data_IF_682983349809
#
_entry.id   IF_682983349809
#
_cell.length_a   1.000
_cell.length_b   1.000
_cell.length_c   1.000
_cell.angle_alpha   90.00
_cell.angle_beta   90.00
_cell.angle_gamma   90.00
#
_symmetry.space_group_name_H-M   'P 1'
#
loop_
_entity.id
_entity.type
_entity.pdbx_description
1 polymer ?
#
# COMPACT_ATOMS: atom_id res chain seq x y z
N UNK A 1 -17.74 8.92 -8.12
CA UNK A 1 -17.08 7.48 -8.43
C UNK A 1 -17.78 6.84 -7.27
N UNK A 2 -18.14 5.45 -8.17
CA UNK A 2 -18.79 4.21 -7.00
C UNK A 2 -17.67 3.49 -6.57
N UNK A 3 -18.01 2.90 -5.15
CA UNK A 3 -17.23 2.03 -4.60
C UNK A 3 -17.99 1.16 -3.87
N UNK A 4 -17.81 -0.35 -3.95
CA UNK A 4 -18.56 -1.14 -2.80
C UNK A 4 -18.33 -0.81 -1.72
N UNK A 5 -18.90 -1.03 -0.50
CA UNK A 5 -19.21 -0.94 0.81
C UNK A 5 -17.85 -2.05 1.58
N UNK A 6 -17.67 -3.32 1.18
CA UNK A 6 -17.31 -4.58 1.52
C UNK A 6 -16.15 -4.82 0.83
N UNK A 7 -15.53 -4.51 0.17
CA UNK A 7 -14.60 -4.74 -0.64
C UNK A 7 -13.04 -4.18 -0.30
N UNK A 8 -12.41 -3.89 -0.73
CA UNK A 8 -10.70 -3.94 -0.66
C UNK A 8 -9.79 -3.63 -2.12
N UNK A 9 -8.52 -2.98 -1.82
CA UNK A 9 -7.61 -3.07 -2.67
C UNK A 9 -7.87 -2.23 -3.93
N UNK A 10 -9.16 -1.57 -4.41
CA UNK A 10 -9.41 -0.81 -5.42
C UNK A 10 -10.59 -1.91 -6.32
N UNK A 11 -10.89 -3.11 -5.89
CA UNK A 11 -11.99 -3.89 -6.40
C UNK A 11 -13.55 -3.68 -6.55
N UNK A 12 -13.62 -3.77 -7.67
CA UNK A 12 -15.44 -2.59 -8.19
C UNK A 12 -15.39 -1.39 -7.93
N UNK A 13 -14.03 -0.51 -7.94
CA UNK A 13 -14.66 1.23 -7.98
C UNK A 13 -14.62 1.65 -9.50
N UNK A 14 -15.17 2.51 -9.41
CA UNK A 14 -15.81 2.75 -10.82
C UNK A 14 -15.66 4.32 -10.44
N UNK A 15 -14.92 5.05 -11.63
CA UNK A 15 -15.18 6.56 -11.55
C UNK A 15 -16.07 6.77 -13.29
N UNK A 16 -17.38 7.11 -13.05
CA UNK A 16 -18.29 7.94 -13.80
C UNK A 16 -17.77 9.04 -13.99
N UNK A 17 -17.45 9.83 -15.36
CA UNK A 17 -17.46 10.83 -15.84
C UNK A 17 -18.94 11.65 -16.62
N UNK A 18 -19.68 10.86 -16.54
CA UNK A 18 -20.94 11.62 -17.16
C UNK A 18 -22.32 10.97 -16.70
N UNK A 19 -23.29 11.60 -16.99
CA UNK A 19 -24.73 11.37 -16.38
C UNK A 19 -25.25 9.96 -17.20
N UNK A 20 -24.62 9.85 -18.22
CA UNK A 20 -24.37 8.75 -19.20
C UNK A 20 -23.98 7.16 -18.67
N UNK A 21 -22.76 7.60 -18.42
CA UNK A 21 -21.76 6.73 -17.85
C UNK A 21 -22.70 6.16 -16.61
N UNK A 22 -23.02 7.24 -15.55
CA UNK A 22 -23.77 6.43 -14.59
C UNK A 22 -25.12 5.87 -14.73
N UNK A 23 -25.91 6.29 -15.73
CA UNK A 23 -27.16 5.42 -16.12
C UNK A 23 -26.66 4.08 -16.70
N UNK A 24 -25.59 3.56 -17.41
CA UNK A 24 -25.43 2.47 -17.48
C UNK A 24 -25.21 1.69 -16.65
N UNK A 25 -24.10 2.24 -15.68
CA UNK A 25 -23.29 1.80 -14.25
C UNK A 25 -24.72 1.34 -13.39
N UNK A 26 -25.63 2.34 -13.32
CA UNK A 26 -26.94 1.69 -12.54
C UNK A 26 -27.83 0.75 -13.07
N UNK A 27 -27.68 0.73 -14.33
CA UNK A 27 -28.93 -0.29 -15.00
C UNK A 27 -27.84 -1.92 -15.01
N UNK A 28 -26.54 -1.83 -14.99
CA UNK A 28 -25.56 -3.02 -15.05
C UNK A 28 -25.26 -3.44 -13.78
N UNK A 29 -25.01 -2.65 -12.98
CA UNK A 29 -24.06 -3.40 -11.71
C UNK A 29 -24.73 -2.38 -10.56
N UNK A 30 -25.99 -2.29 -9.77
CA UNK A 30 -26.32 -1.52 -8.94
C UNK A 30 -27.01 -2.55 -8.19
N UNK A 31 -26.56 -2.87 -6.60
CA UNK A 31 -27.50 -3.31 -5.89
C UNK A 31 -27.08 -2.36 -4.72
N UNK A 32 -28.96 -2.55 -4.20
CA UNK A 32 -29.29 -1.76 -3.31
C UNK A 32 -28.40 -1.88 -2.11
N UNK A 33 -28.14 -0.58 -1.60
CA UNK A 33 -27.00 -0.73 -0.22
C UNK A 33 -25.24 -1.33 -0.49
N UNK A 34 -25.66 -1.94 -1.22
CA UNK A 34 -23.81 -2.62 -1.46
C UNK A 34 -22.65 -1.38 -1.91
N UNK A 35 -23.40 -0.25 -2.56
CA UNK A 35 -22.31 0.60 -2.68
C UNK A 35 -22.00 2.05 -2.19
N UNK A 36 -21.24 3.09 -1.85
CA UNK A 36 -20.86 4.24 -1.86
C UNK A 36 -21.01 5.38 -3.07
N UNK A 37 -21.70 6.32 -3.15
CA UNK A 37 -21.01 7.68 -4.04
C UNK A 37 -20.18 8.11 -3.68
N UNK A 38 -19.32 8.82 -4.08
CA UNK A 38 -18.57 10.16 -3.83
C UNK A 38 -17.96 11.08 -4.95
N UNK A 39 -17.38 11.80 -4.65
CA UNK A 39 -17.35 12.76 -5.41
C UNK A 39 -15.33 12.63 -5.73
N UNK A 40 -15.49 12.56 -7.12
CA UNK A 40 -13.78 11.67 -7.33
C UNK A 40 -12.79 12.81 -7.06
N UNK A 41 -11.75 12.51 -6.15
CA UNK A 41 -10.55 13.80 -5.45
C UNK A 41 -9.72 13.40 -6.62
N UNK A 42 -9.31 14.11 -7.02
CA UNK A 42 -8.00 13.97 -8.09
C UNK A 42 -6.79 14.59 -7.01
N UNK A 43 -5.73 13.75 -7.17
CA UNK A 43 -4.42 13.75 -6.41
C UNK A 43 -4.11 12.53 -6.40
N UNK A 44 -2.73 12.77 -5.88
CA UNK A 44 -1.46 11.74 -5.63
C UNK A 44 -2.16 11.15 -4.00
N UNK A 45 -2.18 9.81 -4.29
CA UNK A 45 -2.13 9.37 -2.66
C UNK A 45 -1.00 9.07 -1.79
N UNK A 46 -1.25 9.27 -0.46
CA UNK A 46 -0.58 8.42 0.56
C UNK A 46 -1.39 7.93 0.89
N UNK A 47 -0.25 6.71 2.01
CA UNK A 47 -0.85 6.10 3.34
C UNK A 47 -0.52 6.24 4.78
N UNK A 48 -0.73 6.44 5.90
CA UNK A 48 -0.53 6.42 6.79
C UNK A 48 -0.45 5.06 7.79
N UNK A 49 0.56 4.92 7.56
CA UNK A 49 0.38 3.34 9.13
C UNK A 49 0.86 3.54 9.93
N UNK A 50 -0.25 3.32 11.19
CA UNK A 50 -0.03 3.50 12.99
C UNK A 50 -0.06 2.44 13.54
N UNK A 51 0.52 2.58 14.72
CA UNK A 51 0.43 1.29 15.83
C UNK A 51 0.05 2.37 17.09
N UNK A 52 -1.58 2.75 17.42
CA UNK A 52 -1.74 3.10 18.59
C UNK A 52 -1.98 2.05 19.80
N UNK A 53 -1.55 2.17 20.79
CA UNK A 53 -1.92 1.97 21.55
C UNK A 53 -1.74 2.30 23.37
N UNK A 54 -2.76 3.00 23.68
CA UNK A 54 -3.39 3.45 25.09
C UNK A 54 -2.01 4.78 25.25
N UNK A 55 -2.27 5.46 24.51
CA UNK A 55 -2.17 7.16 24.13
C UNK A 55 -0.48 7.31 23.35
N UNK A 56 0.04 6.01 23.11
CA UNK A 56 1.43 5.90 22.46
C UNK A 56 1.02 5.75 20.86
N UNK A 57 1.20 6.82 19.91
CA UNK A 57 1.38 6.21 18.69
C UNK A 57 2.77 6.20 18.18
N UNK A 58 2.83 5.43 17.19
CA UNK A 58 3.93 4.87 16.41
C UNK A 58 3.16 5.25 15.23
N UNK A 59 3.98 5.85 13.69
CA UNK A 59 3.35 6.10 13.42
C UNK A 59 4.50 6.47 11.90
N UNK A 60 4.30 6.00 10.30
CA UNK A 60 4.98 6.54 9.14
C UNK A 60 4.00 6.84 8.15
N UNK A 61 4.04 7.82 6.69
CA UNK A 61 3.78 7.95 5.95
C UNK A 61 4.48 8.20 4.53
N UNK A 62 3.63 7.49 3.57
CA UNK A 62 4.23 6.62 2.33
C UNK A 62 3.24 7.62 1.10
N UNK A 63 3.86 7.90 0.39
CA UNK A 63 3.22 8.30 -1.32
C UNK A 63 3.14 7.37 -2.19
N UNK A 64 1.87 6.62 -2.71
CA UNK A 64 2.57 5.86 -4.04
C UNK A 64 2.89 6.56 -5.03
N UNK A 65 3.37 5.48 -5.92
CA UNK A 65 4.46 6.48 -7.21
C UNK A 65 3.61 6.27 -8.59
N UNK A 66 2.30 5.10 -8.28
CA UNK A 66 1.19 5.92 -9.35
C UNK A 66 -0.16 5.29 -8.57
N UNK A 67 -1.17 5.08 -9.51
CA UNK A 67 -2.47 5.35 -8.75
C UNK A 67 -2.46 3.49 -8.21
N UNK A 68 -3.47 3.47 -6.98
CA UNK A 68 -3.31 1.78 -6.72
C UNK A 68 -4.02 0.91 -8.00
N UNK A 69 -4.50 1.69 -8.94
CA UNK A 69 -5.53 0.42 -9.98
C UNK A 69 -3.92 0.13 -10.87
N UNK A 70 -2.72 0.80 -10.98
CA UNK A 70 -1.93 -0.01 -11.59
C UNK A 70 -1.32 -1.42 -12.05
N UNK A 71 -1.84 -2.50 -10.39
CA UNK A 71 -2.00 -3.85 -11.02
C UNK A 71 -3.25 -4.31 -11.59
N UNK A 72 -4.04 -3.62 -11.80
CA UNK A 72 -4.97 -4.02 -12.99
C UNK A 72 -4.58 -4.12 -14.83
N UNK A 73 -3.47 -2.86 -14.65
CA UNK A 73 -2.19 -3.33 -16.23
C UNK A 73 -1.70 -4.03 -16.24
N UNK A 74 -1.13 -4.30 -15.25
CA UNK A 74 0.17 -5.49 -15.01
C UNK A 74 0.84 -4.54 -14.80
N UNK A 75 0.85 -2.72 -14.54
CA UNK A 75 2.00 -1.90 -14.08
C UNK A 75 2.73 -2.19 -12.78
N UNK A 76 4.03 -2.15 -12.45
CA UNK A 76 4.23 -2.02 -11.18
C UNK A 76 3.54 -0.96 -10.42
N UNK A 77 3.38 -1.75 -8.57
CA UNK A 77 2.87 -0.64 -7.88
C UNK A 77 4.08 -0.28 -6.67
N UNK A 78 4.07 0.64 -6.64
CA UNK A 78 5.61 1.17 -5.76
C UNK A 78 4.87 2.44 -4.30
N UNK A 79 5.77 2.38 -3.39
CA UNK A 79 5.17 3.30 -2.58
C UNK A 79 6.98 3.97 -1.92
N UNK A 80 6.83 5.16 -1.60
CA UNK A 80 7.84 5.53 -1.38
C UNK A 80 7.33 6.44 0.33
N UNK A 81 8.36 6.40 1.47
CA UNK A 81 8.63 7.10 2.66
C UNK A 81 8.15 8.79 2.63
N UNK A 82 7.19 9.46 2.89
CA UNK A 82 7.53 10.78 2.52
C UNK A 82 8.76 11.65 3.44
N UNK A 83 9.61 12.34 2.57
CA UNK A 83 10.65 13.24 3.23
C UNK A 83 10.26 15.00 3.09
N UNK A 84 9.30 14.77 2.54
CA UNK A 84 8.35 16.36 2.73
C UNK A 84 7.63 16.80 3.99
N UNK A 85 8.69 17.40 5.01
CA UNK A 85 8.06 18.11 6.47
C UNK A 85 6.24 18.64 6.46
N UNK A 86 5.88 19.44 5.52
CA UNK A 86 4.56 19.55 5.45
C UNK A 86 3.48 18.86 5.31
N UNK A 87 3.56 17.49 4.55
CA UNK A 87 2.71 16.64 3.98
C UNK A 87 2.95 15.62 4.86
N UNK A 88 4.28 15.36 6.12
CA UNK A 88 4.01 14.60 7.23
C UNK A 88 3.46 15.13 8.45
N UNK A 89 3.18 17.07 8.73
CA UNK A 89 2.48 17.78 9.62
C UNK A 89 1.15 17.09 9.29
N UNK A 90 0.67 17.27 7.63
CA UNK A 90 -0.80 17.37 7.55
C UNK A 90 -1.35 15.81 7.79
N UNK A 91 -0.06 14.99 7.52
CA UNK A 91 -0.53 13.27 7.86
C UNK A 91 -0.47 13.28 9.12
N UNK A 92 0.41 13.55 9.92
CA UNK A 92 -0.10 13.37 11.43
C UNK A 92 -1.28 13.83 11.72
N UNK A 93 -1.67 15.22 11.57
CA UNK A 93 -3.01 16.46 12.12
C UNK A 93 -3.94 15.19 11.36
N UNK A 94 -3.92 14.62 10.23
CA UNK A 94 -5.39 13.45 10.03
C UNK A 94 -5.58 12.54 11.03
N UNK A 95 -4.20 11.78 10.91
CA UNK A 95 -4.24 10.71 12.14
C UNK A 95 -4.79 10.74 13.20
N UNK A 96 -4.32 11.80 13.63
CA UNK A 96 -4.79 12.21 15.06
C UNK A 96 -6.49 12.68 14.74
N UNK A 97 -6.87 13.21 14.10
CA UNK A 97 -8.65 13.39 13.95
C UNK A 97 -9.08 12.19 13.56
N UNK A 98 -8.65 10.73 13.16
CA UNK A 98 -8.86 9.67 13.17
C UNK A 98 -8.98 8.94 14.50
N UNK A 99 -7.87 8.95 14.64
CA UNK A 99 -7.89 8.48 16.62
C UNK A 99 -8.82 9.12 17.35
N UNK A 100 -8.95 10.51 17.99
CA UNK A 100 -10.20 11.37 18.09
C UNK A 100 -11.51 11.10 17.96
N UNK A 101 -11.47 11.01 16.75
CA UNK A 101 -13.24 10.72 16.32
C UNK A 101 -13.73 9.88 15.91
N UNK A 102 -13.12 8.39 16.51
CA UNK A 102 -13.23 6.84 16.36
C UNK A 102 -12.98 6.35 17.78
N UNK A 103 -12.52 7.27 18.79
CA UNK A 103 -11.75 6.87 20.20
C UNK A 103 -10.47 5.69 19.94
N UNK A 104 -10.22 5.79 18.98
CA UNK A 104 -9.07 5.04 18.47
C UNK A 104 -7.98 4.55 19.84
N UNK A 105 -8.32 3.37 20.43
CA UNK A 105 -7.20 3.15 21.77
C UNK A 105 -5.91 2.33 21.67
N UNK A 106 -6.61 0.94 20.80
CA UNK A 106 -5.27 -0.11 20.78
C UNK A 106 -5.91 -0.91 19.06
N UNK A 107 -5.19 -0.45 18.23
CA UNK A 107 -5.54 -0.76 17.05
C UNK A 107 -4.03 -0.41 16.00
N UNK A 108 -4.10 -1.22 14.76
CA UNK A 108 -3.11 -0.91 13.89
C UNK A 108 -3.74 -0.49 12.56
N UNK A 109 -3.89 1.19 12.72
CA UNK A 109 -4.54 2.10 11.43
C UNK A 109 -3.59 1.64 10.36
N UNK A 110 -4.45 1.06 9.25
CA UNK A 110 -3.93 2.13 7.84
C UNK A 110 -4.76 2.77 7.19
N UNK A 111 -4.58 4.19 6.90
CA UNK A 111 -5.33 4.87 6.34
C UNK A 111 -4.66 5.88 4.92
N UNK A 112 -5.75 5.62 4.24
CA UNK A 112 -5.21 6.43 3.08
C UNK A 112 -6.08 7.43 2.53
N UNK A 113 -5.21 8.55 1.90
CA UNK A 113 -5.38 9.85 1.58
C UNK A 113 -5.25 10.58 0.27
N UNK A 114 -5.93 11.55 -0.34
CA UNK A 114 -5.38 11.98 -1.44
C UNK A 114 -4.54 13.14 -1.06
N UNK A 115 -3.57 13.63 -1.86
CA UNK A 115 -3.05 14.66 -1.76
C UNK A 115 -3.14 15.91 -2.55
N UNK A 116 -3.82 17.06 -2.29
CA UNK A 116 -4.55 18.09 -2.84
C UNK A 116 -4.10 19.54 -2.64
N UNK A 117 -4.34 20.14 -3.73
CA UNK A 117 -3.45 21.75 -3.24
C UNK A 117 -3.74 22.31 -2.23
N UNK A 118 -5.45 21.53 -1.48
CA UNK A 118 -5.33 21.80 -0.29
C UNK A 118 -5.26 21.48 1.00
N UNK A 119 -4.55 20.38 0.98
CA UNK A 119 -3.61 19.54 2.12
C UNK A 119 -4.74 18.00 1.94
N UNK A 120 -4.75 17.20 2.87
CA UNK A 120 -4.89 15.84 2.65
C UNK A 120 -6.60 15.65 2.69
N UNK A 121 -6.67 15.40 1.88
CA UNK A 121 -8.60 14.49 1.90
C UNK A 121 -8.61 13.01 2.05
N UNK A 122 -9.27 12.62 3.25
CA UNK A 122 -9.67 11.28 3.90
C UNK A 122 -10.09 10.49 2.58
N UNK A 123 -9.67 8.76 2.71
CA UNK A 123 -10.12 8.06 1.28
C UNK A 123 -10.59 7.23 2.04
N UNK A 124 -9.58 6.67 3.05
CA UNK A 124 -10.09 5.00 3.46
C UNK A 124 -9.36 4.81 5.21
N UNK A 125 -9.81 4.19 5.92
CA UNK A 125 -8.91 3.60 7.04
C UNK A 125 -9.39 1.93 6.97
N UNK A 126 -8.52 1.36 7.59
CA UNK A 126 -8.90 -0.43 7.67
C UNK A 126 -7.99 -0.23 9.28
N UNK A 127 -8.49 -0.60 10.30
CA UNK A 127 -7.88 -1.47 11.38
C UNK A 127 -7.23 -2.88 11.49
N UNK A 128 -6.06 -2.69 10.66
CA UNK A 128 -5.26 -3.72 9.85
C UNK A 128 -4.05 -3.05 9.24
N UNK A 129 -2.71 -3.89 9.40
CA UNK A 129 -1.50 -3.33 8.73
C UNK A 129 -1.60 -3.46 7.21
N UNK A 130 -1.10 -1.98 6.20
CA UNK A 130 -0.98 -2.25 5.07
C UNK A 130 -0.70 -3.63 4.61
N UNK A 131 -1.02 -3.57 2.92
CA UNK A 131 -0.62 -4.64 2.43
C UNK A 131 0.57 -4.97 1.77
N UNK A 132 1.47 -5.25 0.68
CA UNK A 132 2.41 -4.97 0.11
C UNK A 132 3.81 -5.09 0.47
N UNK A 133 4.61 -4.14 0.57
CA UNK A 133 5.60 -3.93 1.47
C UNK A 133 6.09 -3.28 2.66
N UNK A 134 4.23 -2.59 3.20
CA UNK A 134 4.12 -1.76 4.21
C UNK A 134 5.12 -2.54 5.42
N UNK A 135 4.43 -3.37 5.59
CA UNK A 135 4.70 -4.10 7.31
C UNK A 135 7.05 -4.18 7.26
N UNK A 136 7.09 -4.73 6.46
CA UNK A 136 8.47 -4.65 5.90
C UNK A 136 8.99 -3.48 6.31
N UNK A 137 8.69 -2.08 5.62
CA UNK A 137 9.09 -0.84 5.21
C UNK A 137 8.92 -0.36 6.64
N UNK A 138 7.64 -0.28 7.20
CA UNK A 138 7.37 0.41 8.96
C UNK A 138 8.29 -0.47 9.66
N UNK A 139 9.02 -2.17 9.63
CA UNK A 139 10.05 -2.23 10.71
C UNK A 139 11.43 -1.85 10.14
N UNK A 140 11.59 -1.54 9.14
CA UNK A 140 12.78 -0.99 8.99
C UNK A 140 12.97 0.82 9.31
N UNK A 141 11.56 1.30 9.15
CA UNK A 141 12.23 2.90 9.23
C UNK A 141 11.01 2.87 11.14
N UNK A 142 10.58 2.18 11.65
CA UNK A 142 10.26 1.99 12.84
C UNK A 142 10.53 1.42 14.04
N UNK A 143 11.21 0.30 13.65
CA UNK A 143 11.33 -0.85 14.44
C UNK A 143 10.22 -2.28 14.90
N UNK A 144 9.00 -1.79 13.84
CA UNK A 144 8.00 -2.57 14.73
C UNK A 144 7.34 -3.44 13.55
N UNK A 145 6.96 -4.30 14.35
CA UNK A 145 6.29 -5.45 13.04
C UNK A 145 4.86 -4.92 13.09
N UNK A 146 4.34 -4.44 12.40
CA UNK A 146 2.15 -3.74 12.29
C UNK A 146 1.74 -5.50 12.76
N UNK A 147 1.77 -6.51 11.87
CA UNK A 147 1.43 -7.91 11.94
C UNK A 147 1.44 -8.12 13.11
N UNK A 148 2.52 -8.39 13.56
CA UNK A 148 3.26 -9.52 14.92
C UNK A 148 1.84 -8.72 16.12
N UNK A 149 2.26 -7.12 15.95
CA UNK A 149 1.69 -6.13 17.01
C UNK A 149 0.42 -6.05 17.23
N UNK A 150 -0.23 -6.28 16.27
CA UNK A 150 -2.06 -6.49 16.43
C UNK A 150 -2.04 -7.57 17.14
N UNK A 151 -1.51 -8.65 16.54
CA UNK A 151 -1.64 -9.82 17.28
C UNK A 151 -1.51 -9.42 18.57
N UNK A 152 -0.08 -9.10 19.43
CA UNK A 152 -0.27 -8.94 20.77
C UNK A 152 -1.11 -8.17 21.61
N UNK A 153 -1.78 -7.19 20.68
CA UNK A 153 -3.20 -6.34 21.13
C UNK A 153 -4.59 -7.24 21.10
N UNK A 154 -4.38 -7.76 20.29
CA UNK A 154 -5.67 -8.75 20.30
C UNK A 154 -5.94 -9.93 21.61
N UNK A 155 -4.24 -10.42 21.83
CA UNK A 155 -3.80 -10.96 23.41
C UNK A 155 -3.88 -10.32 24.71
N UNK A 156 -4.07 -9.06 24.62
CA UNK A 156 -4.19 -8.08 25.48
C UNK A 156 -2.50 -7.98 25.74
N UNK A 157 -1.64 -8.20 25.43
CA UNK A 157 -0.31 -7.74 25.63
C UNK A 157 0.41 -6.67 25.18
N UNK A 158 1.32 -6.13 25.40
CA UNK A 158 2.16 -5.16 25.34
C UNK A 158 2.53 -5.17 23.53
N UNK A 159 2.26 -4.33 22.78
CA UNK A 159 2.40 -4.38 21.44
C UNK A 159 3.99 -4.00 21.48
N UNK A 160 4.73 -2.76 22.09
CA UNK A 160 5.56 -2.14 22.41
C UNK A 160 6.88 -3.21 22.64
N UNK A 161 6.62 -4.06 23.53
CA UNK A 161 7.94 -5.51 24.02
C UNK A 161 8.89 -5.88 23.07
N UNK A 162 8.72 -5.85 22.00
CA UNK A 162 9.35 -6.21 21.21
C UNK A 162 10.31 -5.30 19.92
N UNK A 163 9.80 -4.24 20.71
CA UNK A 163 10.34 -3.10 19.25
C UNK A 163 12.03 -2.87 19.05
N UNK A 164 12.39 -3.34 18.10
CA UNK A 164 13.96 -2.72 17.38
C UNK A 164 14.22 -1.63 17.27
N UNK A 165 15.42 -1.03 17.26
CA UNK A 165 16.00 -0.27 16.70
C UNK A 165 15.27 0.01 15.33
N UNK A 166 15.00 1.15 14.72
CA UNK A 166 15.67 1.35 13.28
C UNK A 166 16.61 1.66 12.93
N UNK A 167 16.44 0.89 11.37
CA UNK A 167 17.57 0.87 10.50
C UNK A 167 17.70 1.82 9.57
N UNK A 168 16.73 2.53 9.37
CA UNK A 168 16.90 3.97 8.61
C UNK A 168 15.55 4.48 8.50
N UNK A 169 16.22 6.22 8.32
CA UNK A 169 15.08 6.84 8.30
C UNK A 169 13.96 7.44 7.25
N UNK A 170 14.32 6.40 5.74
CA UNK A 170 13.45 6.41 4.66
C UNK A 170 13.16 4.99 4.14
N UNK A 171 12.21 4.61 3.62
CA UNK A 171 12.09 3.36 3.30
C UNK A 171 11.15 3.56 2.06
N UNK A 172 11.32 2.36 1.50
CA UNK A 172 10.09 2.55 -0.13
C UNK A 172 9.88 1.05 -0.80
N UNK A 173 9.06 0.54 -1.62
CA UNK A 173 8.68 -0.67 -2.06
C UNK A 173 8.38 -0.73 -3.52
N UNK A 174 8.30 -2.00 -3.61
CA UNK A 174 7.66 -2.29 -5.42
C UNK A 174 7.15 -3.75 -5.33
N UNK A 175 5.88 -4.00 -5.90
CA UNK A 175 5.18 -5.20 -6.17
C UNK A 175 5.17 -5.03 -7.89
N UNK A 176 6.20 -6.31 -8.10
CA UNK A 176 5.41 -6.73 -9.95
C UNK A 176 4.34 -7.68 -9.57
N UNK A 177 3.15 -7.54 -11.21
CA UNK A 177 2.56 -8.31 -11.07
C UNK A 177 2.50 -9.46 -12.02
N UNK A 178 2.04 -10.49 -12.33
CA UNK A 178 1.86 -11.37 -13.68
C UNK A 178 0.47 -11.66 -13.53
N UNK A 179 0.10 -11.56 -15.12
CA UNK A 179 -0.61 -12.04 -15.79
C UNK A 179 -1.36 -13.18 -16.15
N UNK A 180 -0.12 -14.41 -14.97
CA UNK A 180 -0.69 -15.65 -15.06
C UNK A 180 0.28 -16.50 -16.32
N UNK A 181 0.35 -17.91 -16.06
CA UNK A 181 0.79 -18.32 -17.02
C UNK A 181 1.90 -19.57 -16.46
N UNK A 182 2.75 -19.65 -17.30
CA UNK A 182 4.41 -20.63 -16.93
C UNK A 182 5.30 -19.02 -16.75
N UNK A 183 6.19 -19.18 -15.85
CA UNK A 183 6.76 -17.96 -15.82
C UNK A 183 8.03 -18.54 -16.62
N UNK A 184 8.74 -17.65 -17.67
CA UNK A 184 9.52 -18.11 -18.44
C UNK A 184 11.15 -17.67 -18.30
N UNK A 185 11.19 -16.53 -17.49
CA UNK A 185 12.60 -15.66 -17.28
C UNK A 185 12.11 -14.90 -16.10
N UNK A 186 13.24 -14.46 -15.28
CA UNK A 186 13.09 -13.27 -14.36
C UNK A 186 14.29 -12.91 -13.75
N UNK A 187 14.16 -11.76 -13.89
CA UNK A 187 15.67 -10.83 -13.78
C UNK A 187 15.16 -9.42 -12.92
N UNK A 188 15.67 -9.44 -11.60
CA UNK A 188 15.53 -8.40 -10.83
C UNK A 188 17.44 -7.93 -10.22
N UNK A 189 18.37 -8.57 -10.69
CA UNK A 189 19.51 -8.55 -10.62
C UNK A 189 19.90 -7.21 -10.16
N UNK A 190 19.57 -6.15 -11.07
CA UNK A 190 19.63 -4.41 -11.02
C UNK A 190 19.35 -4.27 -9.38
N UNK A 191 17.97 -4.84 -8.97
CA UNK A 191 17.92 -4.36 -7.62
C UNK A 191 17.90 -5.06 -6.52
N UNK A 192 18.41 -6.24 -6.65
CA UNK A 192 17.92 -7.69 -5.69
C UNK A 192 19.27 -7.75 -4.38
N UNK A 193 20.74 -6.75 -4.57
CA UNK A 193 21.59 -6.54 -4.22
C UNK A 193 21.70 -5.64 -3.00
N UNK A 194 20.65 -4.44 -3.36
CA UNK A 194 20.00 -3.36 -2.31
C UNK A 194 19.03 -3.51 -1.94
N UNK A 195 18.22 -4.17 -1.97
CA UNK A 195 16.96 -4.62 -1.04
C UNK A 195 17.19 -5.19 0.63
N UNK A 196 16.15 -4.28 1.14
CA UNK A 196 16.34 -4.57 2.47
C UNK A 196 15.49 -6.49 2.87
N UNK A 197 14.41 -5.96 2.13
CA UNK A 197 13.42 -7.24 1.89
C UNK A 197 13.14 -7.89 0.62
N UNK A 198 13.29 -8.90 0.03
CA UNK A 198 13.08 -9.62 -1.22
C UNK A 198 12.25 -10.87 -0.67
N UNK A 199 11.18 -10.77 -1.83
CA UNK A 199 10.34 -12.23 -2.23
C UNK A 199 10.23 -12.26 -3.99
N UNK A 200 10.62 -13.52 -3.83
CA UNK A 200 9.87 -13.96 -5.62
C UNK A 200 9.29 -15.08 -5.05
N UNK A 201 7.59 -14.98 -6.03
CA UNK A 201 7.04 -16.22 -5.39
C UNK A 201 6.90 -17.29 -6.21
N UNK A 202 7.87 -17.29 -7.23
CA UNK A 202 7.91 -18.57 -8.19
C UNK A 202 9.43 -18.19 -8.81
N UNK A 203 9.83 -19.45 -9.60
CA UNK A 203 10.91 -18.98 -10.25
C UNK A 203 10.98 -19.53 -12.01
N UNK A 204 11.36 -19.64 -12.67
CA UNK A 204 11.47 -20.18 -14.11
C UNK A 204 11.31 -21.55 -14.34
N UNK A 205 10.03 -21.50 -14.64
CA UNK A 205 9.65 -23.17 -14.77
C UNK A 205 8.07 -23.37 -14.13
N UNK A 206 7.98 -22.40 -12.89
CA UNK A 206 6.94 -22.93 -12.47
C UNK A 206 5.73 -22.39 -13.29
N UNK A 207 4.43 -22.75 -12.61
CA UNK A 207 3.26 -21.89 -12.61
C UNK A 207 2.97 -20.71 -11.94
N UNK A 208 2.43 -19.35 -12.39
CA UNK A 208 2.07 -18.48 -11.50
C UNK A 208 0.76 -18.08 -12.04
N UNK A 209 -0.29 -17.52 -10.74
CA UNK A 209 -1.49 -17.21 -11.09
C UNK A 209 -1.74 -16.09 -11.82
N UNK A 210 -2.46 -15.38 -12.24
CA UNK A 210 -2.83 -14.08 -12.59
C UNK A 210 -2.96 -13.41 -11.20
N UNK A 211 -1.93 -12.18 -10.97
CA UNK A 211 -2.37 -11.30 -9.98
C UNK A 211 -3.94 -10.60 -10.13
N UNK A 212 -4.68 -10.76 -8.49
CA UNK A 212 -5.57 -10.20 -8.50
C UNK A 212 -5.82 -8.88 -7.26
N UNK A 213 -4.73 -8.71 -6.61
CA UNK A 213 -4.80 -8.07 -5.39
C UNK A 213 -3.80 -7.63 -5.37
N UNK A 214 -3.74 -6.47 -4.99
CA UNK A 214 -2.97 -5.27 -5.12
C UNK A 214 -1.48 -5.60 -3.98
N UNK A 215 -2.00 -6.21 -2.71
CA UNK A 215 -0.83 -6.13 -2.05
C UNK A 215 0.28 -7.27 -2.46
N UNK A 216 -0.73 -8.50 -3.07
CA UNK A 216 0.36 -9.43 -3.46
C UNK A 216 0.61 -9.82 -5.10
N UNK A 217 2.25 -9.45 -5.49
CA UNK A 217 2.53 -9.94 -6.88
C UNK A 217 3.48 -11.16 -6.76
N UNK A 218 4.19 -11.11 -8.14
CA UNK A 218 5.51 -12.11 -8.78
C UNK A 218 6.57 -11.82 -7.52
N UNK A 219 6.76 -10.55 -7.58
CA UNK A 219 7.96 -9.77 -6.58
C UNK A 219 7.58 -8.93 -5.54
N UNK A 220 8.05 -8.72 -4.64
CA UNK A 220 8.34 -7.52 -3.45
C UNK A 220 9.96 -7.55 -3.53
N UNK A 221 10.19 -6.13 -3.33
CA UNK A 221 11.44 -5.43 -2.99
C UNK A 221 10.84 -4.07 -2.13
N UNK A 222 11.64 -3.83 -0.75
CA UNK A 222 11.46 -3.05 -0.11
C UNK A 222 13.06 -2.81 -0.02
N UNK A 223 13.27 -1.52 0.22
CA UNK A 223 14.17 -1.02 -0.02
C UNK A 223 14.67 0.22 1.56
N UNK A 224 15.59 0.41 2.49
CA UNK A 224 16.03 1.49 3.37
C UNK A 224 16.83 1.93 3.18
N UNK A 225 17.06 3.11 3.72
CA UNK A 225 18.12 4.19 3.11
C UNK A 225 17.57 5.55 4.43
N UNK A 226 18.87 6.09 4.58
CA UNK A 226 19.25 7.62 5.13
C UNK A 226 17.79 8.42 4.62
N UNK A 227 17.80 8.49 2.91
CA UNK A 227 16.87 9.63 2.23
C UNK A 227 15.99 9.60 1.80
N UNK A 228 15.16 10.40 1.67
CA UNK A 228 13.57 10.02 0.18
C UNK A 228 14.47 9.57 -1.05
N UNK A 229 15.17 10.54 -1.31
CA UNK A 229 16.15 10.64 -2.97
C UNK A 229 16.74 9.23 -2.88
N UNK A 230 16.99 8.76 -1.94
CA UNK A 230 18.10 7.25 -2.19
C UNK A 230 17.03 6.13 -2.28
N UNK A 231 16.12 6.00 -1.55
CA UNK A 231 14.86 4.68 -1.53
C UNK A 231 14.45 5.13 -2.85
N UNK A 232 14.55 6.23 -3.39
CA UNK A 232 13.19 7.04 -4.34
C UNK A 232 14.21 6.03 -5.95
N UNK A 233 15.30 6.25 -5.78
CA UNK A 233 16.19 6.00 -7.12
C UNK A 233 16.09 4.28 -7.36
N UNK A 234 15.99 3.78 -5.38
CA UNK A 234 15.70 2.01 -6.04
C UNK A 234 14.42 1.64 -7.03
N UNK A 235 13.15 2.42 -6.20
CA UNK A 235 12.04 2.66 -6.37
C UNK A 235 12.08 2.46 -8.76
N UNK A 236 12.17 3.72 -8.89
CA UNK A 236 12.29 4.21 -9.79
C UNK A 236 13.40 2.43 -10.69
N UNK A 237 14.47 2.45 -10.20
CA UNK A 237 15.14 0.95 -10.51
C UNK A 237 14.42 -0.26 -10.51
N UNK A 238 13.38 -0.28 -9.55
CA UNK A 238 12.69 -1.54 -9.64
C UNK A 238 11.91 -1.42 -10.79
N UNK A 239 10.83 -0.30 -11.16
CA UNK A 239 9.87 -0.28 -12.14
C UNK A 239 10.64 -0.06 -13.52
N UNK A 240 11.50 -0.45 -14.07
CA UNK A 240 12.29 0.00 -14.91
C UNK A 240 13.33 -1.21 -15.51
N UNK A 241 13.97 -1.87 -14.06
CA UNK A 241 14.93 -2.99 -14.53
C UNK A 241 14.65 -4.35 -14.12
N UNK A 242 13.55 -4.50 -13.51
CA UNK A 242 12.76 -5.87 -13.18
C UNK A 242 12.38 -6.31 -14.34
N UNK A 243 12.48 -7.71 -14.87
CA UNK A 243 11.76 -7.75 -15.90
C UNK A 243 11.87 -9.43 -15.92
N UNK A 244 10.47 -9.60 -16.48
CA UNK A 244 9.98 -11.27 -16.55
C UNK A 244 9.12 -11.34 -17.40
N UNK A 245 8.66 -12.84 -18.26
CA UNK A 245 7.98 -13.15 -18.98
C UNK A 245 7.41 -14.32 -18.71
N UNK A 246 6.34 -14.59 -19.20
CA UNK A 246 4.89 -15.77 -19.07
C UNK A 246 4.66 -15.82 -20.05
N UNK A 247 4.55 -17.16 -20.54
CA UNK A 247 3.57 -17.84 -21.69
C UNK A 247 2.53 -18.66 -20.99
N UNK A 248 1.35 -18.85 -22.08
CA UNK A 248 0.50 -19.50 -21.22
C UNK A 248 0.48 -20.80 -21.05
N UNK A 249 -0.51 -21.02 -19.83
CA UNK A 249 -0.44 -22.63 -19.66
C UNK A 249 -1.17 -23.19 -20.71
N UNK A 250 -0.77 -24.80 -20.49
CA UNK A 250 -1.23 -25.84 -21.79
C UNK A 250 -2.31 -25.86 -21.34
#
# INVERSE_FOLDING_TARGET
>A
MVKPRALSGSQGVAVLRSAEEADEWLASSYEPEAFLAEAFVEGDMCHIDALVYDGDVLWDTSRYVRDTMAYLRGEPLSSVSVGDASLREAAGALLAQVIDGWEVRRAVPHLEAFVTPTGLTFCEVAARPGGAGVVDAFVATRGVNLMHEKLLIECGEDPLRNRVEPIAAHSAWTVHYTTGGVLECFDDSAVSGGAYKRRVAAQPGDEVPRSRFSATGLSLHVFAGPTHEEVLAWVRKAESQVTFKTRPSM
#
